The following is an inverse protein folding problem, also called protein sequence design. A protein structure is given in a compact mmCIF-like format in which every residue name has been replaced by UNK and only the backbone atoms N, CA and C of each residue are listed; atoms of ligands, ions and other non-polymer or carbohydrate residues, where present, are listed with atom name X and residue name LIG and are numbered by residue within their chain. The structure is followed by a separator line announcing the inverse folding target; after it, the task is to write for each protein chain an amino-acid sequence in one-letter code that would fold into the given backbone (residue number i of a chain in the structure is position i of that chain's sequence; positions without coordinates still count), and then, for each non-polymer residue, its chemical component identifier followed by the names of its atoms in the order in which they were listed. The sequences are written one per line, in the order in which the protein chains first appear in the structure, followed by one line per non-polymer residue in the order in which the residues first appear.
data_IF_482446406606
#
_entry.id   IF_482446406606
#
_cell.length_a   1.000
_cell.length_b   1.000
_cell.length_c   1.000
_cell.angle_alpha   90.00
_cell.angle_beta   90.00
_cell.angle_gamma   90.00
#
_symmetry.space_group_name_H-M   'P 1'
#
loop_
_entity.id
_entity.type
_entity.pdbx_description
1 polymer ?
#
# COMPACT_ATOMS: atom_id res chain seq x y z
N UNK A 1 25.26 -74.80 -6.20
CA UNK A 1 23.87 -74.56 -6.78
C UNK A 1 23.61 -73.39 -7.24
N UNK A 2 23.66 -72.92 -8.18
CA UNK A 2 23.51 -71.90 -9.36
C UNK A 2 22.02 -71.18 -9.14
N UNK A 3 22.42 -69.74 -8.29
CA UNK A 3 20.94 -68.83 -8.09
C UNK A 3 21.34 -67.64 -8.99
N UNK A 4 21.45 -67.81 -10.81
CA UNK A 4 21.35 -67.24 -12.13
C UNK A 4 19.49 -67.96 -12.24
N UNK A 5 18.84 -66.61 -11.77
CA UNK A 5 17.83 -66.72 -12.97
C UNK A 5 16.27 -66.36 -12.47
N UNK A 6 16.38 -65.03 -11.90
CA UNK A 6 14.58 -64.26 -12.48
C UNK A 6 15.33 -62.18 -12.59
N UNK A 7 16.40 -61.95 -13.42
CA UNK A 7 15.63 -60.35 -13.60
C UNK A 7 14.43 -60.72 -14.57
N UNK A 8 13.37 -60.29 -14.36
CA UNK A 8 11.98 -60.43 -14.85
C UNK A 8 12.27 -58.47 -15.82
N UNK A 9 12.59 -59.18 -17.58
CA UNK A 9 12.72 -58.29 -18.10
C UNK A 9 11.06 -56.88 -18.03
N UNK A 10 11.49 -56.15 -17.30
CA UNK A 10 10.54 -55.13 -17.56
C UNK A 10 9.56 -54.87 -18.89
N UNK A 11 8.71 -55.34 -19.34
CA UNK A 11 8.63 -54.79 -20.60
C UNK A 11 8.71 -53.68 -20.77
N UNK A 12 9.07 -52.70 -21.57
CA UNK A 12 9.43 -51.71 -22.09
C UNK A 12 8.00 -51.28 -21.99
N UNK A 13 7.74 -49.89 -21.61
CA UNK A 13 6.09 -49.49 -21.59
C UNK A 13 6.44 -48.13 -22.85
N UNK A 14 5.63 -48.33 -23.78
CA UNK A 14 6.00 -47.43 -25.20
C UNK A 14 4.52 -46.23 -24.89
N UNK A 15 5.04 -45.37 -24.48
CA UNK A 15 3.89 -44.69 -24.55
C UNK A 15 3.51 -43.69 -25.47
N UNK A 16 2.35 -42.95 -25.71
CA UNK A 16 2.74 -41.96 -26.58
C UNK A 16 3.08 -40.20 -26.09
N UNK A 17 2.86 -39.17 -26.17
CA UNK A 17 2.87 -38.20 -25.68
C UNK A 17 1.71 -37.64 -24.93
N UNK A 18 0.22 -37.83 -25.77
CA UNK A 18 -0.33 -37.83 -25.09
C UNK A 18 -0.90 -38.95 -23.70
N UNK A 19 -0.95 -40.64 -23.76
CA UNK A 19 -0.37 -40.89 -22.50
C UNK A 19 0.48 -40.78 -21.74
N UNK A 20 1.62 -40.07 -22.16
CA UNK A 20 2.56 -39.84 -21.16
C UNK A 20 1.80 -38.69 -20.23
N UNK A 21 1.39 -37.53 -20.63
CA UNK A 21 1.02 -36.27 -20.24
C UNK A 21 -0.34 -36.41 -19.33
N UNK A 22 -1.23 -37.24 -20.00
CA UNK A 22 -2.56 -38.00 -19.39
C UNK A 22 -1.95 -38.37 -17.83
N UNK A 23 -1.02 -39.91 -18.15
CA UNK A 23 -0.45 -40.20 -17.02
C UNK A 23 0.52 -39.42 -15.60
N UNK A 24 0.80 -38.25 -16.04
CA UNK A 24 1.75 -38.08 -15.24
C UNK A 24 0.66 -36.73 -14.64
N UNK A 25 -0.50 -36.09 -15.68
CA UNK A 25 -1.37 -35.32 -15.07
C UNK A 25 -2.11 -35.94 -13.85
N UNK A 26 -2.66 -37.50 -14.07
CA UNK A 26 -3.48 -38.22 -13.01
C UNK A 26 -2.50 -38.54 -11.61
N UNK A 27 -0.96 -38.52 -12.05
CA UNK A 27 -0.13 -38.55 -10.75
C UNK A 27 -0.17 -37.15 -9.86
N UNK A 28 -0.05 -36.35 -10.37
CA UNK A 28 0.08 -35.20 -9.49
C UNK A 28 -1.63 -34.69 -9.17
N UNK A 29 -2.63 -35.19 -10.09
CA UNK A 29 -4.43 -34.86 -9.23
C UNK A 29 -4.52 -35.84 -8.16
N UNK A 30 -3.25 -37.23 -8.05
CA UNK A 30 -4.05 -38.37 -6.88
C UNK A 30 -3.24 -37.67 -5.78
N UNK A 31 -2.04 -36.82 -5.84
CA UNK A 31 -1.16 -36.50 -4.74
C UNK A 31 -1.99 -35.44 -3.87
N UNK A 32 -2.09 -36.14 -2.04
CA UNK A 32 -2.81 -35.18 -1.66
C UNK A 32 -2.54 -33.87 -1.07
N UNK A 33 -1.67 -33.65 -1.11
CA UNK A 33 -0.92 -32.04 -1.04
C UNK A 33 -0.84 -31.32 -2.14
N UNK A 34 -0.67 -31.68 -3.47
CA UNK A 34 -0.90 -30.71 -4.70
C UNK A 34 -2.84 -30.59 -4.98
N UNK A 35 -3.53 -31.05 -4.39
CA UNK A 35 -4.85 -30.79 -4.35
C UNK A 35 -5.44 -29.77 -3.72
N UNK A 36 -4.77 -29.70 -3.20
CA UNK A 36 -4.87 -27.88 -2.19
C UNK A 36 -4.08 -27.55 -1.29
N UNK A 37 -2.70 -26.92 -2.44
CA UNK A 37 -1.65 -26.09 -2.00
C UNK A 37 -1.86 -24.51 -2.02
N UNK A 38 -0.85 -23.73 -1.25
CA UNK A 38 -0.72 -22.68 -0.45
C UNK A 38 1.05 -22.25 -1.03
N UNK A 39 1.24 -21.40 -2.33
CA UNK A 39 2.34 -20.75 -3.04
C UNK A 39 3.14 -19.49 -2.86
N UNK A 40 3.61 -19.48 -1.84
CA UNK A 40 3.92 -17.81 -1.92
C UNK A 40 4.96 -17.36 -2.96
N UNK A 41 4.98 -15.98 -3.52
CA UNK A 41 5.84 -15.68 -4.41
C UNK A 41 5.52 -14.09 -5.43
N UNK A 42 5.86 -13.86 -5.94
CA UNK A 42 6.22 -12.38 -6.54
C UNK A 42 5.45 -12.84 -7.75
N UNK A 43 4.36 -12.19 -8.68
CA UNK A 43 3.65 -11.55 -9.60
C UNK A 43 5.04 -11.43 -10.71
N UNK A 44 4.44 -12.02 -11.47
CA UNK A 44 5.34 -11.69 -12.94
C UNK A 44 4.39 -11.86 -14.32
N UNK A 45 4.53 -11.27 -15.12
CA UNK A 45 3.81 -11.46 -16.22
C UNK A 45 2.45 -11.82 -16.35
N UNK A 46 1.87 -10.78 -15.28
CA UNK A 46 -0.29 -10.57 -15.14
C UNK A 46 -0.16 -9.96 -16.92
N UNK A 47 -1.44 -11.18 -16.91
CA UNK A 47 -2.24 -10.81 -18.53
C UNK A 47 -3.35 -11.35 -17.77
N UNK A 48 -4.57 -10.22 -18.24
CA UNK A 48 -6.10 -10.84 -18.17
C UNK A 48 -6.11 -10.76 -19.32
N UNK A 49 -6.92 -11.99 -20.03
CA UNK A 49 -7.26 -12.39 -21.34
C UNK A 49 -8.88 -12.14 -21.73
N UNK A 50 -9.26 -11.96 -22.83
CA UNK A 50 -10.80 -11.59 -23.03
C UNK A 50 -11.66 -12.04 -22.27
N UNK A 51 -11.35 -13.42 -22.26
CA UNK A 51 -11.94 -14.32 -22.13
C UNK A 51 -12.40 -14.17 -20.37
N UNK A 52 -11.61 -13.64 -19.75
CA UNK A 52 -11.49 -13.02 -18.14
C UNK A 52 -10.90 -14.41 -17.61
N UNK A 53 -10.20 -15.01 -18.14
CA UNK A 53 -9.00 -16.25 -17.42
C UNK A 53 -7.75 -14.86 -16.96
N UNK A 54 -7.32 -14.87 -15.72
CA UNK A 54 -5.70 -14.36 -15.63
C UNK A 54 -4.90 -15.56 -15.83
N UNK A 55 -3.52 -15.22 -16.26
CA UNK A 55 -2.59 -15.50 -17.37
C UNK A 55 -1.48 -15.06 -16.08
N UNK A 56 -0.11 -15.65 -15.23
CA UNK A 56 0.71 -15.32 -14.69
C UNK A 56 1.68 -16.28 -14.32
N UNK A 57 2.66 -15.78 -13.87
CA UNK A 57 4.09 -16.65 -13.30
C UNK A 57 4.30 -16.28 -11.47
N UNK A 58 4.53 -16.86 -10.88
CA UNK A 58 5.04 -16.79 -9.29
C UNK A 58 6.26 -17.28 -9.47
N UNK A 59 7.30 -16.17 -9.02
CA UNK A 59 8.55 -16.29 -8.94
C UNK A 59 8.84 -16.03 -7.25
N UNK A 60 10.06 -16.71 -7.10
CA UNK A 60 10.69 -16.58 -5.80
C UNK A 60 12.15 -16.17 -6.14
N UNK A 61 13.44 -16.29 -5.32
CA UNK A 61 14.68 -16.22 -5.63
C UNK A 61 15.46 -17.25 -6.50
N UNK A 62 14.72 -18.80 -6.89
CA UNK A 62 15.12 -19.62 -7.45
C UNK A 62 14.40 -20.17 -8.71
N UNK A 63 12.86 -19.67 -8.48
CA UNK A 63 12.06 -20.68 -9.93
C UNK A 63 11.11 -19.84 -10.20
N UNK A 64 10.41 -20.52 -10.79
CA UNK A 64 9.20 -19.86 -11.34
C UNK A 64 8.26 -20.65 -11.88
N UNK A 65 6.83 -20.51 -11.32
CA UNK A 65 6.06 -21.45 -12.03
C UNK A 65 4.51 -20.65 -12.87
N UNK A 66 4.33 -21.29 -13.58
CA UNK A 66 3.09 -21.05 -14.34
C UNK A 66 1.64 -20.94 -13.65
N UNK A 67 0.67 -19.72 -13.75
CA UNK A 67 -0.48 -20.18 -13.35
C UNK A 67 -1.48 -19.49 -14.14
N UNK A 68 -2.41 -20.22 -13.73
CA UNK A 68 -3.45 -19.67 -14.49
C UNK A 68 -4.72 -19.67 -13.46
N UNK A 69 -5.63 -18.84 -13.67
CA UNK A 69 -6.53 -18.29 -12.59
C UNK A 69 -8.13 -17.86 -13.94
N UNK A 70 -8.88 -19.11 -13.73
CA UNK A 70 -10.32 -18.70 -14.13
C UNK A 70 -10.99 -17.98 -14.41
N UNK A 71 -12.15 -17.45 -15.23
CA UNK A 71 -13.06 -16.31 -14.29
C UNK A 71 -13.77 -16.14 -13.38
N UNK A 72 -14.34 -17.49 -13.26
CA UNK A 72 -14.78 -17.36 -11.52
C UNK A 72 -14.31 -16.58 -10.65
N UNK A 73 -12.79 -17.24 -10.37
CA UNK A 73 -12.06 -17.40 -9.34
C UNK A 73 -11.52 -15.60 -10.10
N UNK A 74 -11.11 -15.33 -10.78
CA UNK A 74 -10.28 -13.78 -11.41
C UNK A 74 -10.74 -12.90 -11.00
N UNK A 75 -12.77 -12.83 -10.78
CA UNK A 75 -13.30 -11.46 -10.81
C UNK A 75 -13.87 -11.41 -8.98
N UNK A 76 -13.35 -12.37 -8.20
CA UNK A 76 -13.45 -12.54 -6.86
C UNK A 76 -12.36 -11.85 -6.57
N UNK A 77 -11.41 -11.74 -6.37
CA UNK A 77 -10.65 -11.13 -6.02
C UNK A 77 -10.50 -9.85 -5.21
N UNK A 78 -10.40 -9.15 -4.19
CA UNK A 78 -10.35 -8.14 -2.85
C UNK A 78 -9.61 -7.37 -3.75
N UNK A 79 -8.46 -7.34 -4.58
CA UNK A 79 -7.32 -6.71 -5.01
C UNK A 79 -7.59 -6.92 -6.68
N UNK A 80 -6.35 -5.51 -7.12
CA UNK A 80 -5.92 -5.72 -8.45
C UNK A 80 -4.43 -6.66 -8.45
N UNK A 81 -4.07 -7.53 -9.69
CA UNK A 81 -2.99 -8.53 -9.13
C UNK A 81 -2.42 -6.72 -10.38
N UNK A 82 -1.17 -7.16 -9.93
CA UNK A 82 0.10 -6.21 -10.75
C UNK A 82 1.29 -7.23 -10.43
N UNK A 83 1.98 -7.03 -11.81
CA UNK A 83 3.72 -7.54 -11.48
C UNK A 83 4.16 -6.64 -10.30
N UNK A 84 5.21 -7.33 -9.51
CA UNK A 84 5.64 -7.43 -8.91
C UNK A 84 5.29 -7.67 -7.05
N UNK A 85 3.82 -7.23 -7.02
CA UNK A 85 2.92 -8.48 -5.92
C UNK A 85 3.34 -8.88 -5.52
N UNK A 86 3.68 -9.07 -4.04
CA UNK A 86 3.95 -10.55 -3.57
C UNK A 86 2.19 -10.91 -2.82
N UNK A 87 2.24 -12.23 -3.24
CA UNK A 87 0.86 -12.73 -2.70
C UNK A 87 1.31 -14.36 -2.77
N UNK A 88 -0.06 -14.86 -1.59
CA UNK A 88 0.07 -16.27 -1.20
C UNK A 88 -1.25 -16.71 -2.48
N UNK A 89 -0.58 -17.50 -3.22
CA UNK A 89 -1.79 -18.32 -4.44
C UNK A 89 -2.08 -19.70 -3.73
N UNK A 90 -3.85 -19.90 -4.06
CA UNK A 90 -4.07 -21.32 -3.66
C UNK A 90 -4.91 -21.92 -4.39
N UNK A 91 -4.58 -22.93 -4.54
CA UNK A 91 -4.98 -23.74 -5.30
C UNK A 91 -4.34 -25.22 -5.85
N UNK A 92 -4.41 -26.13 -6.71
CA UNK A 92 -4.26 -27.11 -7.26
C UNK A 92 -2.88 -27.42 -8.40
N UNK A 93 -2.09 -27.91 -8.65
CA UNK A 93 -1.01 -28.52 -9.03
C UNK A 93 -1.54 -29.56 -10.15
N UNK A 94 -1.08 -29.35 -11.83
CA UNK A 94 -1.57 -30.04 -12.59
C UNK A 94 -0.76 -30.03 -13.61
N UNK A 95 -0.90 -30.55 -15.06
CA UNK A 95 -0.17 -30.74 -16.32
C UNK A 95 -0.84 -30.40 -17.20
N UNK A 96 -0.82 -29.11 -17.58
CA UNK A 96 -1.53 -28.88 -19.43
C UNK A 96 -1.01 -29.75 -20.24
N UNK A 97 -2.08 -30.82 -20.60
CA UNK A 97 -1.44 -31.94 -21.32
C UNK A 97 -1.40 -32.19 -22.80
N UNK A 98 -1.79 -30.73 -23.52
CA UNK A 98 -2.10 -30.35 -24.78
C UNK A 98 -0.46 -29.96 -24.67
N UNK A 99 0.44 -29.18 -23.66
CA UNK A 99 1.47 -28.46 -24.01
C UNK A 99 2.46 -29.27 -23.37
N UNK A 100 1.78 -30.41 -22.36
CA UNK A 100 2.64 -30.78 -21.21
C UNK A 100 3.16 -30.08 -20.12
N UNK A 101 2.53 -28.71 -20.10
CA UNK A 101 2.97 -28.18 -18.85
C UNK A 101 2.93 -27.63 -17.89
N UNK A 102 3.65 -27.92 -17.10
CA UNK A 102 3.70 -28.01 -15.35
C UNK A 102 2.80 -26.46 -14.60
N UNK A 103 1.85 -26.96 -14.08
CA UNK A 103 1.43 -24.99 -13.62
C UNK A 103 0.51 -25.32 -12.64
N UNK A 104 0.33 -24.04 -11.90
CA UNK A 104 -0.61 -23.69 -10.62
C UNK A 104 -1.73 -23.48 -11.19
N UNK A 105 -2.88 -24.03 -10.94
CA UNK A 105 -4.33 -23.87 -11.24
C UNK A 105 -4.80 -22.89 -9.78
N UNK A 106 -4.93 -21.58 -9.95
CA UNK A 106 -5.06 -21.00 -8.56
C UNK A 106 -6.80 -20.69 -8.68
N UNK A 107 -7.41 -21.21 -7.24
CA UNK A 107 -8.43 -20.73 -7.06
C UNK A 107 -8.81 -19.79 -5.97
N UNK A 108 -7.82 -19.26 -5.57
CA UNK A 108 -7.85 -18.04 -4.23
C UNK A 108 -6.42 -17.39 -4.26
N UNK A 109 -6.27 -15.83 -4.54
CA UNK A 109 -5.34 -15.03 -3.84
C UNK A 109 -5.13 -14.43 -3.19
N UNK A 110 -4.48 -13.92 -2.05
CA UNK A 110 -4.22 -12.91 -1.06
C UNK A 110 -3.01 -12.07 -1.39
N UNK A 111 -2.88 -11.05 -0.95
CA UNK A 111 -1.78 -10.02 -0.89
C UNK A 111 -1.24 -10.09 0.22
N UNK A 112 0.22 -10.52 -0.21
CA UNK A 112 1.06 -11.30 1.15
C UNK A 112 1.38 -9.93 1.89
N UNK A 113 1.20 -9.75 3.35
CA UNK A 113 1.57 -8.41 4.04
C UNK A 113 0.54 -7.58 4.14
N UNK A 114 -0.59 -7.46 3.85
CA UNK A 114 -1.60 -6.78 4.34
C UNK A 114 -2.33 -7.39 5.51
N UNK A 115 -2.50 -8.51 5.77
CA UNK A 115 -2.93 -8.94 7.64
C UNK A 115 -1.95 -8.57 8.29
N UNK A 116 -0.88 -8.53 8.48
CA UNK A 116 0.05 -8.15 8.80
C UNK A 116 0.32 -6.79 8.88
N UNK A 117 0.71 -6.02 8.27
CA UNK A 117 0.87 -4.71 8.55
C UNK A 117 -0.76 -4.22 8.85
N UNK A 118 -1.91 -4.50 8.72
CA UNK A 118 -3.08 -4.53 9.51
C UNK A 118 -3.40 -4.90 10.83
N UNK A 119 -2.78 -5.75 11.38
CA UNK A 119 -2.62 -5.82 12.44
C UNK A 119 -1.30 -5.35 13.50
N UNK A 120 -0.66 -4.49 12.76
CA UNK A 120 0.51 -3.98 13.61
C UNK A 120 0.01 -2.41 13.38
N UNK A 121 -1.08 -1.81 12.87
CA UNK A 121 -1.77 -0.52 12.64
C UNK A 121 -2.50 -0.97 13.83
N UNK A 122 -3.07 -2.07 13.84
CA UNK A 122 -4.54 -1.98 14.96
C UNK A 122 -4.31 -1.92 16.14
N UNK A 123 -2.54 -2.83 16.06
CA UNK A 123 -1.76 -2.80 17.54
C UNK A 123 -1.14 -1.13 18.10
N UNK A 124 -0.84 -0.71 17.40
CA UNK A 124 -0.04 0.95 17.35
C UNK A 124 -1.20 1.63 17.47
N UNK A 125 -2.47 1.56 16.90
CA UNK A 125 -3.51 2.53 17.21
C UNK A 125 -3.77 2.07 18.59
N UNK A 126 -4.21 1.22 18.83
CA UNK A 126 -4.80 0.64 20.30
C UNK A 126 -3.95 1.70 21.46
N UNK A 127 -2.61 1.16 21.36
CA UNK A 127 -1.78 1.67 21.96
C UNK A 127 -1.81 3.26 22.65
N UNK A 128 -2.05 3.47 21.27
CA UNK A 128 -1.34 5.51 21.39
C UNK A 128 -2.94 5.94 21.47
N UNK A 129 -3.57 5.31 21.20
CA UNK A 129 -5.42 5.94 21.76
C UNK A 129 -5.67 5.41 23.08
N UNK A 130 -4.96 4.25 23.96
CA UNK A 130 -4.69 4.17 25.50
C UNK A 130 -4.06 5.33 25.87
N UNK A 131 -2.78 5.82 25.46
CA UNK A 131 -2.62 6.96 26.06
C UNK A 131 -2.61 8.67 26.14
N UNK A 132 -3.95 8.19 25.44
CA UNK A 132 -5.09 9.82 25.16
C UNK A 132 -4.02 10.39 23.53
N UNK A 133 -3.24 10.02 22.71
CA UNK A 133 -2.54 10.62 21.65
C UNK A 133 -3.73 11.60 20.59
N UNK A 134 -4.98 10.87 20.75
CA UNK A 134 -6.16 10.95 19.95
C UNK A 134 -7.13 11.93 20.70
N UNK A 135 -7.23 11.97 21.72
CA UNK A 135 -7.61 12.80 22.61
C UNK A 135 -8.31 14.37 21.80
N UNK A 136 -9.52 14.48 21.68
CA UNK A 136 -9.79 15.79 21.16
C UNK A 136 -9.33 16.95 21.84
N UNK A 137 -9.45 16.97 23.15
CA UNK A 137 -8.77 17.90 24.24
C UNK A 137 -7.77 18.65 23.64
N UNK A 138 -6.94 17.51 23.24
CA UNK A 138 -5.22 17.74 22.69
C UNK A 138 -5.11 18.80 21.54
N UNK A 139 -6.47 19.13 20.78
CA UNK A 139 -6.07 19.37 19.36
C UNK A 139 -6.03 20.84 18.88
N UNK A 140 -5.45 21.67 18.84
CA UNK A 140 -5.39 22.85 18.21
C UNK A 140 -6.05 23.35 17.27
N UNK A 141 -6.93 24.18 17.75
CA UNK A 141 -7.47 25.15 16.55
C UNK A 141 -6.57 25.71 15.39
N UNK A 142 -7.13 25.39 14.36
CA UNK A 142 -6.13 26.26 13.14
C UNK A 142 -6.41 27.48 13.58
N UNK A 143 -5.04 28.44 12.77
CA UNK A 143 -5.20 29.73 12.75
C UNK A 143 -5.95 30.25 11.91
N UNK A 144 -7.05 31.19 12.15
CA UNK A 144 -8.05 31.81 11.27
C UNK A 144 -6.82 32.82 10.29
N UNK A 145 -6.39 33.53 10.38
CA UNK A 145 -4.99 34.18 9.43
C UNK A 145 -3.79 33.87 10.07
N UNK A 146 -3.42 32.47 9.08
CA UNK A 146 -1.52 32.10 9.23
C UNK A 146 -0.73 33.00 8.24
N UNK A 147 0.20 33.22 8.72
CA UNK A 147 1.03 34.08 8.09
C UNK A 147 1.84 33.45 6.87
N UNK A 148 2.35 32.28 7.34
CA UNK A 148 3.05 31.13 7.17
C UNK A 148 2.30 29.81 6.86
N UNK A 149 2.23 29.34 6.07
CA UNK A 149 2.01 27.57 6.22
C UNK A 149 3.49 26.43 5.51
N UNK A 150 3.10 26.07 6.90
CA UNK A 150 4.30 24.69 6.17
C UNK A 150 4.29 23.58 5.26
N UNK A 151 4.81 22.78 4.95
CA UNK A 151 4.34 22.14 4.09
C UNK A 151 5.44 20.75 4.58
N UNK A 152 5.32 19.77 4.47
CA UNK A 152 6.19 18.62 4.75
C UNK A 152 6.10 17.40 3.85
N UNK A 153 6.74 17.12 2.93
CA UNK A 153 6.78 16.68 1.71
C UNK A 153 7.53 16.45 0.98
N UNK A 154 7.58 15.68 -0.17
CA UNK A 154 8.52 15.32 -1.06
C UNK A 154 8.75 16.60 -1.84
N UNK A 155 9.64 16.80 -2.89
CA UNK A 155 10.36 18.27 -3.28
C UNK A 155 10.15 17.68 -4.64
N UNK A 156 9.98 16.52 -5.65
CA UNK A 156 9.55 16.00 -6.77
C UNK A 156 8.44 15.53 -6.61
N UNK A 157 6.94 16.10 -6.51
CA UNK A 157 5.53 15.69 -6.44
C UNK A 157 4.79 17.06 -7.12
N UNK A 158 3.63 16.58 -7.76
CA UNK A 158 2.46 17.39 -8.10
C UNK A 158 1.95 18.32 -6.55
N UNK A 159 2.16 17.37 -5.66
CA UNK A 159 1.23 17.66 -4.38
C UNK A 159 1.45 19.24 -3.79
N UNK A 160 3.19 19.26 -3.69
CA UNK A 160 3.65 20.73 -3.32
C UNK A 160 2.57 21.72 -4.65
N UNK A 161 2.69 21.67 -5.96
CA UNK A 161 1.91 22.18 -6.46
C UNK A 161 0.79 22.29 -6.67
N UNK A 162 0.25 21.74 -6.18
CA UNK A 162 -1.12 21.47 -5.77
C UNK A 162 -1.32 22.32 -4.54
N UNK A 163 -0.90 22.72 -3.80
CA UNK A 163 -1.41 23.16 -2.70
C UNK A 163 -0.47 24.75 -2.95
N UNK A 164 0.66 24.92 -3.56
CA UNK A 164 0.63 26.21 -4.28
C UNK A 164 -0.24 26.70 -4.73
N UNK A 165 -0.75 26.05 -6.09
CA UNK A 165 -2.00 26.47 -6.61
C UNK A 165 -3.36 27.16 -5.86
N UNK A 166 -3.82 26.27 -4.80
CA UNK A 166 -4.66 26.75 -4.37
C UNK A 166 -4.85 27.50 -3.02
N UNK A 167 -3.25 27.88 -2.72
CA UNK A 167 -3.03 28.83 -1.53
C UNK A 167 -2.97 30.22 -2.00
N UNK A 168 -2.16 30.32 -3.35
CA UNK A 168 -2.00 31.31 -4.14
C UNK A 168 -3.61 31.79 -4.56
N UNK A 169 -4.01 31.09 -5.17
CA UNK A 169 -5.87 31.17 -5.52
C UNK A 169 -6.49 32.30 -4.66
N UNK A 170 -6.52 31.85 -3.30
CA UNK A 170 -7.37 31.89 -2.23
C UNK A 170 -6.51 32.88 -1.54
N UNK A 171 -5.32 33.49 -1.20
CA UNK A 171 -4.95 33.98 -0.69
C UNK A 171 -3.02 34.21 -1.15
N UNK A 172 -3.13 35.29 -2.31
CA UNK A 172 -1.69 35.12 -3.07
C UNK A 172 -0.59 35.92 -2.31
N UNK A 173 -0.66 36.79 -1.46
CA UNK A 173 0.11 37.46 0.08
C UNK A 173 0.86 36.52 0.97
N UNK A 174 0.05 34.90 1.06
CA UNK A 174 0.46 33.94 2.07
C UNK A 174 1.80 33.35 1.73
N UNK A 175 2.70 33.06 2.46
CA UNK A 175 3.61 32.36 2.53
C UNK A 175 3.70 30.86 2.79
N UNK A 176 4.76 30.00 2.25
CA UNK A 176 4.56 28.79 1.66
C UNK A 176 6.27 28.33 1.55
N UNK A 177 6.13 27.62 3.28
CA UNK A 177 7.73 27.07 3.22
C UNK A 177 7.42 25.76 3.15
N UNK A 178 7.92 24.74 2.19
CA UNK A 178 8.37 23.50 1.87
C UNK A 178 9.42 22.86 2.89
N UNK A 179 9.37 21.70 3.89
CA UNK A 179 10.45 21.34 4.50
C UNK A 179 10.71 19.99 3.30
N UNK A 180 11.61 19.99 2.28
CA UNK A 180 11.39 18.67 1.55
C UNK A 180 12.20 17.72 2.44
N UNK A 181 11.22 16.15 2.41
CA UNK A 181 11.12 15.17 3.38
C UNK A 181 10.70 14.10 2.36
N UNK A 182 11.48 12.86 2.79
CA UNK A 182 10.99 11.76 2.11
C UNK A 182 9.68 11.03 2.57
N UNK A 183 8.76 10.88 1.82
CA UNK A 183 7.20 10.42 2.65
C UNK A 183 7.12 9.28 2.19
N UNK A 184 7.85 7.88 1.83
CA UNK A 184 7.77 6.80 1.25
C UNK A 184 8.72 5.89 1.11
N UNK A 185 9.24 4.88 1.55
CA UNK A 185 10.70 4.11 1.60
C UNK A 185 10.75 3.86 2.90
N UNK A 186 12.07 3.22 2.90
CA UNK A 186 12.87 3.49 4.10
C UNK A 186 12.97 4.63 4.60
N UNK A 187 13.51 4.64 6.23
CA UNK A 187 14.17 5.81 7.16
C UNK A 187 12.81 6.51 6.42
N UNK A 188 11.66 6.93 5.95
CA UNK A 188 10.66 8.15 5.65
C UNK A 188 10.08 8.32 6.60
N UNK A 189 9.65 7.53 7.97
CA UNK A 189 8.97 8.19 8.96
C UNK A 189 10.22 8.88 10.01
N UNK A 190 11.28 8.81 10.38
CA UNK A 190 12.48 9.09 10.86
C UNK A 190 12.46 10.55 10.24
N UNK A 191 12.23 10.72 9.02
CA UNK A 191 12.46 11.74 8.00
C UNK A 191 11.67 12.75 8.38
N UNK A 192 10.08 12.06 8.30
CA UNK A 192 8.85 12.54 8.54
C UNK A 192 8.77 13.50 9.92
N UNK A 193 9.00 12.77 11.14
CA UNK A 193 9.43 12.99 12.92
C UNK A 193 10.27 14.20 13.08
N UNK A 194 11.42 14.10 12.28
CA UNK A 194 12.47 15.15 12.17
C UNK A 194 12.53 16.23 11.77
N UNK A 195 11.25 16.38 10.27
CA UNK A 195 10.60 17.24 9.54
C UNK A 195 10.12 18.68 10.58
N UNK A 196 8.58 17.57 11.38
CA UNK A 196 7.99 18.05 12.31
C UNK A 196 8.68 18.51 12.95
N UNK A 197 9.37 18.23 13.92
CA UNK A 197 10.17 18.52 15.25
C UNK A 197 11.19 19.93 14.73
N UNK A 198 11.65 19.92 13.47
CA UNK A 198 12.65 21.10 13.44
C UNK A 198 11.56 21.98 12.77
N UNK A 199 10.53 22.19 11.93
CA UNK A 199 9.13 23.51 12.22
C UNK A 199 8.72 23.54 13.21
N UNK A 200 8.49 22.71 14.31
CA UNK A 200 8.65 22.94 15.69
C UNK A 200 9.07 23.71 16.25
N UNK A 201 10.46 23.54 16.17
CA UNK A 201 11.46 24.23 17.24
C UNK A 201 11.83 24.99 16.87
N UNK A 202 11.63 25.62 15.43
CA UNK A 202 12.12 27.05 14.81
C UNK A 202 11.46 27.94 14.70
N UNK A 203 9.76 27.44 14.98
CA UNK A 203 8.65 28.18 14.57
C UNK A 203 8.58 28.76 13.31
N UNK A 204 9.05 27.98 12.75
CA UNK A 204 8.95 28.60 10.62
C UNK A 204 7.25 28.74 10.55
N UNK A 205 6.25 28.33 11.01
CA UNK A 205 5.26 28.09 10.33
C UNK A 205 4.04 28.23 11.34
N UNK A 206 2.72 29.24 11.17
CA UNK A 206 2.19 28.97 11.75
C UNK A 206 0.82 27.66 11.66
N UNK A 207 0.80 26.97 10.72
CA UNK A 207 0.16 25.81 10.72
C UNK A 207 0.94 24.88 9.86
N UNK A 208 1.00 24.08 9.91
CA UNK A 208 1.57 22.70 8.90
C UNK A 208 1.04 21.65 8.23
N UNK A 209 0.86 21.47 7.27
CA UNK A 209 0.53 20.13 6.56
C UNK A 209 1.29 19.04 6.34
N UNK A 210 1.45 18.10 6.67
CA UNK A 210 1.66 17.15 6.32
C UNK A 210 1.30 15.72 5.72
N UNK A 211 1.85 15.77 4.66
CA UNK A 211 1.18 15.40 3.01
C UNK A 211 2.04 14.24 2.30
N UNK A 212 1.05 13.63 1.37
CA UNK A 212 2.19 12.85 0.18
C UNK A 212 0.84 12.98 -0.86
N UNK A 213 1.28 12.75 -2.15
CA UNK A 213 0.63 12.12 -3.65
C UNK A 213 0.03 10.84 -3.25
N UNK A 214 -0.74 10.23 -3.96
CA UNK A 214 -1.48 9.11 -4.08
C UNK A 214 -0.29 7.99 -4.46
N UNK A 215 -0.31 6.72 -3.89
CA UNK A 215 0.45 5.81 -3.85
C UNK A 215 -0.27 4.15 -3.52
N UNK A 216 0.45 3.26 -3.37
CA UNK A 216 -0.23 2.01 -2.44
C UNK A 216 0.06 2.35 -1.29
N UNK A 217 -0.65 1.47 -0.44
CA UNK A 217 -1.12 1.09 0.78
C UNK A 217 0.54 1.20 1.95
N UNK A 218 1.05 -0.04 1.17
CA UNK A 218 2.56 0.48 1.60
C UNK A 218 2.98 1.38 1.80
N UNK A 219 3.19 2.74 0.12
CA UNK A 219 3.58 3.90 0.54
C UNK A 219 3.29 4.96 1.52
N UNK A 220 1.65 4.42 2.54
CA UNK A 220 1.26 5.57 3.57
C UNK A 220 1.69 4.86 5.00
N UNK A 221 2.51 3.56 4.84
CA UNK A 221 3.28 3.01 5.88
C UNK A 221 4.09 3.99 6.86
N UNK A 222 5.09 4.39 6.26
CA UNK A 222 5.32 5.90 6.90
C UNK A 222 4.73 6.41 8.17
N UNK A 223 3.41 7.08 7.84
CA UNK A 223 2.36 7.64 8.46
C UNK A 223 1.87 7.27 9.79
N UNK A 224 1.75 5.40 9.15
CA UNK A 224 1.64 4.35 10.62
C UNK A 224 2.78 4.56 11.78
N UNK A 225 4.19 4.72 12.04
CA UNK A 225 4.81 4.80 12.19
C UNK A 225 4.43 5.51 13.68
N UNK A 226 4.85 4.98 15.14
CA UNK A 226 4.91 5.77 16.29
C UNK A 226 5.85 6.95 16.81
N UNK A 227 6.80 7.36 15.80
CA UNK A 227 7.61 8.35 16.31
C UNK A 227 6.90 9.72 15.22
N UNK A 228 6.62 9.51 14.22
CA UNK A 228 5.82 10.10 13.52
C UNK A 228 4.63 10.74 14.32
N UNK A 229 3.61 9.84 15.04
CA UNK A 229 2.54 10.29 15.46
C UNK A 229 2.80 11.25 17.04
N UNK A 230 3.87 10.95 18.03
CA UNK A 230 4.76 11.89 18.64
C UNK A 230 4.83 12.91 18.32
N UNK A 231 6.06 13.11 17.34
CA UNK A 231 6.31 14.04 16.80
C UNK A 231 5.05 15.63 16.44
N UNK A 232 3.87 14.39 15.51
CA UNK A 232 2.73 15.23 15.53
C UNK A 232 1.78 15.72 16.90
N UNK A 233 2.17 15.28 18.06
CA UNK A 233 1.44 15.27 19.13
C UNK A 233 1.91 16.21 19.86
N UNK A 234 3.37 16.21 19.81
CA UNK A 234 3.90 17.45 21.03
C UNK A 234 4.05 18.19 20.17
N UNK A 235 4.15 18.20 19.37
CA UNK A 235 4.04 19.70 18.23
C UNK A 235 3.34 20.96 18.47
N UNK A 236 3.88 22.27 18.96
CA UNK A 236 3.15 23.08 19.24
C UNK A 236 2.49 24.12 18.43
N UNK A 237 2.92 23.94 16.96
CA UNK A 237 2.28 24.15 16.18
C UNK A 237 0.90 23.52 15.22
N UNK A 238 -0.33 24.17 15.18
CA UNK A 238 -1.25 23.19 14.25
C UNK A 238 -0.84 22.15 13.21
N UNK A 239 -1.13 21.17 13.19
CA UNK A 239 -0.78 19.88 12.46
C UNK A 239 -2.46 19.78 11.28
N UNK A 240 -1.98 19.56 9.97
CA UNK A 240 -2.98 19.11 9.22
C UNK A 240 -2.27 18.28 8.93
N UNK A 241 -2.87 16.42 8.70
CA UNK A 241 -2.94 15.25 7.69
C UNK A 241 -3.38 15.48 6.98
N UNK A 242 -2.78 15.21 5.40
CA UNK A 242 -3.58 15.56 4.21
C UNK A 242 -2.38 13.96 3.35
N UNK A 243 -2.56 12.58 4.19
CA UNK A 243 -1.96 11.81 3.50
C UNK A 243 -2.84 10.67 3.09
N UNK A 244 -4.05 10.01 3.96
CA UNK A 244 -4.94 9.24 3.47
C UNK A 244 -5.63 10.06 2.76
N UNK A 245 -6.91 8.99 1.86
CA UNK A 245 -7.62 9.13 0.89
C UNK A 245 -9.25 9.33 2.01
N UNK A 246 -10.45 9.35 1.67
CA UNK A 246 -11.87 9.14 2.36
C UNK A 246 -11.61 8.00 3.24
N UNK A 247 -11.40 6.61 2.80
CA UNK A 247 -11.52 5.33 3.84
C UNK A 247 -9.90 5.24 3.76
N UNK A 248 -8.89 6.06 3.53
CA UNK A 248 -7.78 5.65 4.12
C UNK A 248 -7.34 6.26 5.14
N UNK A 249 -7.32 6.13 6.62
CA UNK A 249 -6.97 6.16 7.72
C UNK A 249 -5.49 5.81 8.22
N UNK A 250 -4.95 6.92 8.19
CA UNK A 250 -3.11 6.46 8.96
C UNK A 250 -2.95 6.82 10.60
N UNK A 251 -2.38 6.48 11.21
CA UNK A 251 -2.03 6.69 12.84
C UNK A 251 -1.70 8.30 12.39
N UNK A 252 -1.33 9.07 11.83
CA UNK A 252 -0.85 10.03 11.34
C UNK A 252 -2.39 11.14 11.35
N UNK A 253 -3.12 10.31 10.73
CA UNK A 253 -4.33 11.42 10.78
C UNK A 253 -5.03 11.37 11.76
N UNK A 254 -5.25 10.13 12.76
CA UNK A 254 -5.49 10.18 14.47
C UNK A 254 -5.25 11.09 15.12
N UNK A 255 -3.57 11.52 15.21
CA UNK A 255 -2.77 11.95 16.03
C UNK A 255 -3.04 13.72 15.83
N UNK A 256 -3.17 13.75 14.07
CA UNK A 256 -2.94 15.26 13.55
C UNK A 256 -4.25 16.45 14.49
N UNK A 257 -4.32 17.43 14.25
CA UNK A 257 -5.12 18.33 14.53
C UNK A 257 -6.38 18.45 14.23
N UNK A 258 -6.04 18.35 12.67
CA UNK A 258 -7.09 18.43 11.33
C UNK A 258 -6.38 17.53 10.66
N UNK A 259 -7.64 16.72 9.92
CA UNK A 259 -7.45 15.67 9.09
C UNK A 259 -7.87 16.27 7.53
N UNK A 260 -7.60 16.15 6.47
CA UNK A 260 -8.29 16.61 5.28
C UNK A 260 -8.02 15.13 4.15
N UNK A 261 -8.64 15.12 3.09
CA UNK A 261 -8.62 13.91 2.49
C UNK A 261 -7.85 13.63 1.71
N UNK A 262 -7.32 15.45 1.04
CA UNK A 262 -6.15 15.39 0.07
C UNK A 262 -5.64 16.58 0.75
N UNK A 263 -4.33 16.92 0.24
CA UNK A 263 -3.13 17.89 0.34
C UNK A 263 -4.21 19.16 -0.41
N UNK A 264 -4.88 19.46 -1.30
CA UNK A 264 -5.92 20.41 -1.38
C UNK A 264 -6.91 21.03 -0.60
N UNK A 265 -7.58 19.87 -0.39
CA UNK A 265 -8.17 20.12 0.89
C UNK A 265 -7.34 20.62 2.06
N UNK A 266 -6.16 20.28 2.41
CA UNK A 266 -5.52 20.94 3.54
C UNK A 266 -5.60 22.30 3.34
N UNK A 267 -4.73 22.84 2.07
CA UNK A 267 -4.46 24.05 1.48
C UNK A 267 -5.45 24.71 1.69
N UNK A 268 -6.88 24.64 1.54
CA UNK A 268 -8.03 25.34 1.55
C UNK A 268 -8.51 25.27 2.96
N UNK A 269 -8.24 24.59 3.94
CA UNK A 269 -8.53 24.48 5.14
C UNK A 269 -7.27 25.27 5.81
N UNK A 270 -6.00 25.34 5.58
CA UNK A 270 -5.32 26.57 5.63
C UNK A 270 -5.01 27.76 5.61
N UNK A 271 -6.32 27.87 4.68
CA UNK A 271 -6.16 29.47 3.56
C UNK A 271 -7.10 30.13 3.61
N UNK A 272 -7.07 31.07 4.37
CA UNK A 272 -8.79 32.16 4.51
C UNK A 272 -9.05 32.39 2.82
N UNK A 273 -10.24 32.85 2.67
CA UNK A 273 -10.27 33.87 1.33
C UNK A 273 -10.33 35.14 1.51
N UNK A 274 -9.43 36.02 0.55
CA UNK A 274 -9.27 37.21 0.92
C UNK A 274 -10.54 38.07 0.26
N UNK A 275 -11.48 37.39 -0.34
CA UNK A 275 -12.58 37.83 -0.95
C UNK A 275 -13.67 38.25 0.52
N UNK A 276 -13.49 37.04 0.93
CA UNK A 276 -14.30 36.78 2.60
C UNK A 276 -13.83 38.04 3.49
N UNK A 277 -12.57 38.06 3.58
CA UNK A 277 -11.68 39.28 4.41
C UNK A 277 -12.05 40.51 4.29
N UNK A 278 -12.05 40.63 2.90
CA UNK A 278 -12.53 42.66 2.76
C UNK A 278 -13.48 42.65 2.63
N UNK A 279 -14.64 41.57 2.43
CA UNK A 279 -15.91 41.61 2.90
C UNK A 279 -16.48 42.29 4.17
N UNK A 280 -15.77 41.46 4.75
CA UNK A 280 -15.91 41.24 6.36
C UNK A 280 -15.28 43.13 7.09
N UNK A 281 -14.42 43.79 6.16
CA UNK A 281 -13.86 45.06 6.61
C UNK A 281 -14.67 45.78 5.69
N UNK A 282 -15.12 45.47 5.25
CA UNK A 282 -15.98 46.72 4.02
C UNK A 282 -17.22 46.68 5.07
N UNK A 283 -17.87 45.83 5.62
CA UNK A 283 -19.11 45.84 6.56
C UNK A 283 -18.76 46.33 7.86
N UNK A 284 -17.97 46.55 8.02
CA UNK A 284 -17.44 47.74 9.50
C UNK A 284 -17.30 49.07 9.40
#
# INVERSE_FOLDING_TARGET
MNLKGCIRAVAELVLSVSQLNDYAANLLRRDFLLKNISVKGEISGYKRHTSGHAYFSLKDEASVISCVMFKPDSFGLGFKPSNGMSVTARGYVSIYTQEGRYQLYVKEMEQQGEGELYARFMRLKEKLSKEGLFDESHKKPLPALPRCIGVVTSEMGAVYSDIKNVVTRRFPKMNILLCPTAVQGEGAAAQIAAAIRRMDRLKLADVLIVCRGGGSVEDLWPFNDEDVARAIYDCSIPVVSAVGHETDYTISDFAADMRAPTPSAAAELCTPEMESIMASLSAV
#
